data_IF_609517231437
#
_entry.id   IF_609517231437
#
_cell.length_a   1.000
_cell.length_b   1.000
_cell.length_c   1.000
_cell.angle_alpha   90.00
_cell.angle_beta   90.00
_cell.angle_gamma   90.00
#
_symmetry.space_group_name_H-M   'P 1'
#
loop_
_entity.id
_entity.type
_entity.pdbx_description
1 polymer ?
#
# COMPACT_ATOMS: atom_id res chain seq x y z
N UNK A 1 44.53 -28.93 12.91
CA UNK A 1 45.06 -30.27 12.68
C UNK A 1 44.11 -31.24 12.25
N UNK A 2 42.84 -31.14 12.57
CA UNK A 2 41.71 -32.42 11.84
C UNK A 2 40.92 -31.99 10.80
N UNK A 3 40.77 -31.00 9.85
CA UNK A 3 40.46 -30.66 8.63
C UNK A 3 41.72 -31.03 7.59
N UNK A 4 43.37 -31.04 7.94
CA UNK A 4 44.35 -31.74 7.61
C UNK A 4 44.45 -33.25 7.03
N UNK A 5 43.98 -34.00 8.21
CA UNK A 5 43.64 -35.52 7.83
C UNK A 5 42.62 -35.75 6.96
N UNK A 6 41.74 -35.03 7.01
CA UNK A 6 40.30 -35.60 6.16
C UNK A 6 40.97 -35.51 4.64
N UNK A 7 41.80 -34.73 4.60
CA UNK A 7 42.09 -34.56 3.09
C UNK A 7 43.12 -35.33 2.67
N UNK A 8 43.94 -36.00 3.40
CA UNK A 8 44.77 -37.00 2.93
C UNK A 8 44.20 -38.79 2.65
N UNK A 9 44.36 -38.89 1.93
CA UNK A 9 43.76 -40.45 1.08
C UNK A 9 44.35 -41.10 1.72
N UNK A 10 43.71 -42.57 2.51
CA UNK A 10 44.44 -43.05 3.55
C UNK A 10 45.70 -43.76 2.71
N UNK A 11 46.61 -44.00 3.30
CA UNK A 11 47.20 -45.09 2.53
C UNK A 11 47.01 -46.61 2.42
N UNK A 12 45.89 -47.06 3.19
CA UNK A 12 45.34 -48.26 3.08
C UNK A 12 43.93 -48.63 2.41
N UNK A 13 43.11 -47.24 1.64
CA UNK A 13 42.18 -47.57 0.80
C UNK A 13 42.79 -47.89 -0.36
N UNK A 14 44.00 -48.44 -0.76
CA UNK A 14 44.26 -49.29 -1.54
C UNK A 14 44.08 -51.22 -1.11
N UNK A 15 42.63 -51.49 -0.31
CA UNK A 15 42.97 -52.92 0.30
C UNK A 15 42.93 -53.65 -0.53
N UNK A 16 43.16 -54.98 -0.92
CA UNK A 16 43.37 -56.15 -1.55
C UNK A 16 42.06 -56.07 -2.49
N UNK A 17 41.56 -55.45 -3.28
CA UNK A 17 40.49 -55.09 -4.58
C UNK A 17 40.92 -55.71 -5.62
N UNK A 18 42.38 -54.40 -5.60
CA UNK A 18 43.19 -54.22 -6.83
C UNK A 18 43.77 -55.61 -7.75
N UNK A 19 43.90 -56.34 -6.69
CA UNK A 19 44.67 -57.65 -7.29
C UNK A 19 43.57 -58.38 -7.90
N UNK A 20 41.98 -58.42 -7.43
CA UNK A 20 40.92 -58.60 -8.41
C UNK A 20 40.66 -58.25 -9.58
N UNK A 21 41.04 -57.05 -9.68
CA UNK A 21 40.93 -56.09 -10.73
C UNK A 21 41.42 -56.97 -12.14
N UNK A 22 42.15 -57.77 -12.00
CA UNK A 22 42.48 -58.10 -13.58
C UNK A 22 42.29 -59.04 -14.05
N UNK A 23 41.26 -59.83 -13.48
CA UNK A 23 40.27 -60.77 -13.60
C UNK A 23 39.19 -60.41 -15.07
N UNK A 24 39.15 -60.92 -16.16
CA UNK A 24 37.76 -60.79 -17.26
C UNK A 24 36.53 -61.19 -16.21
N UNK A 25 36.27 -62.01 -15.31
CA UNK A 25 34.94 -62.72 -14.70
C UNK A 25 34.93 -61.39 -13.69
N UNK A 26 35.44 -60.64 -13.14
CA UNK A 26 35.38 -59.34 -12.21
C UNK A 26 34.82 -58.54 -12.65
N UNK A 27 35.10 -57.96 -13.90
CA UNK A 27 34.62 -56.92 -14.42
C UNK A 27 32.99 -57.43 -15.07
N UNK A 28 33.00 -58.53 -15.37
CA UNK A 28 31.81 -58.67 -15.90
C UNK A 28 30.68 -58.96 -14.95
N UNK A 29 30.88 -59.53 -13.57
CA UNK A 29 30.47 -59.17 -12.87
C UNK A 29 29.95 -57.39 -11.51
N UNK A 30 30.99 -57.17 -12.21
CA UNK A 30 30.58 -55.47 -11.95
C UNK A 30 29.78 -55.26 -12.97
N UNK A 31 30.24 -55.65 -14.47
CA UNK A 31 29.24 -54.75 -15.41
C UNK A 31 27.82 -55.00 -15.15
N UNK A 32 27.47 -56.49 -14.96
CA UNK A 32 25.93 -56.70 -14.25
C UNK A 32 25.56 -56.44 -13.32
N UNK A 33 26.37 -55.85 -12.16
CA UNK A 33 25.81 -55.13 -11.37
C UNK A 33 25.34 -53.63 -11.09
N UNK A 34 26.58 -53.19 -12.09
CA UNK A 34 26.26 -51.83 -13.12
C UNK A 34 24.90 -51.73 -13.70
N UNK A 35 24.76 -52.67 -14.51
CA UNK A 35 23.17 -53.13 -15.25
C UNK A 35 22.19 -52.93 -14.29
N UNK A 36 21.98 -53.63 -13.41
CA UNK A 36 21.01 -53.87 -12.31
C UNK A 36 20.94 -52.87 -11.45
N UNK A 37 21.86 -52.15 -10.77
CA UNK A 37 21.87 -50.89 -10.43
C UNK A 37 21.00 -49.01 -11.53
N UNK A 38 21.67 -49.70 -12.48
CA UNK A 38 21.18 -48.78 -13.22
C UNK A 38 19.78 -48.68 -14.26
N UNK A 39 19.20 -50.06 -14.01
CA UNK A 39 18.26 -50.34 -14.43
C UNK A 39 16.82 -50.17 -12.93
N UNK A 40 17.67 -50.45 -11.58
CA UNK A 40 16.84 -50.16 -10.24
C UNK A 40 16.40 -48.17 -10.33
N UNK A 41 17.80 -47.64 -11.14
CA UNK A 41 17.99 -46.41 -10.94
C UNK A 41 16.62 -45.70 -11.83
N UNK A 42 16.83 -46.42 -13.25
CA UNK A 42 15.77 -46.08 -13.79
C UNK A 42 14.34 -46.11 -13.81
N UNK A 43 14.02 -47.12 -13.13
CA UNK A 43 12.69 -47.34 -12.23
C UNK A 43 12.38 -46.72 -11.18
N UNK A 44 12.82 -46.48 -10.22
CA UNK A 44 12.94 -45.08 -9.41
C UNK A 44 12.76 -43.90 -9.95
N UNK A 45 13.30 -43.25 -11.39
CA UNK A 45 13.10 -42.43 -11.82
C UNK A 45 11.96 -42.09 -12.41
N UNK A 46 11.35 -43.13 -13.08
CA UNK A 46 10.42 -43.25 -13.89
C UNK A 46 9.30 -43.35 -12.73
N UNK A 47 9.40 -43.67 -11.36
CA UNK A 47 8.47 -43.90 -10.55
C UNK A 47 8.08 -42.55 -9.70
N UNK A 48 9.22 -41.58 -9.50
CA UNK A 48 9.32 -40.38 -9.40
C UNK A 48 9.01 -39.50 -10.15
N UNK A 49 8.92 -39.54 -11.47
CA UNK A 49 8.80 -38.41 -12.88
C UNK A 49 6.83 -38.37 -12.92
N UNK A 50 6.73 -40.02 -12.54
CA UNK A 50 5.04 -40.56 -12.86
C UNK A 50 4.38 -39.62 -11.50
N UNK A 51 5.04 -39.76 -10.21
CA UNK A 51 4.48 -38.94 -8.83
C UNK A 51 4.17 -37.67 -9.31
N UNK A 52 6.28 -36.66 -9.54
CA UNK A 52 5.99 -35.39 -9.79
C UNK A 52 4.90 -34.95 -11.37
N UNK A 53 4.71 -35.60 -12.49
CA UNK A 53 3.69 -35.23 -13.12
C UNK A 53 2.21 -35.32 -12.57
N UNK A 54 2.01 -36.17 -11.45
CA UNK A 54 0.65 -36.06 -11.04
C UNK A 54 0.49 -35.43 -9.85
N UNK A 55 1.12 -34.63 -8.93
CA UNK A 55 1.87 -33.15 -8.13
C UNK A 55 2.18 -32.18 -8.25
N UNK A 56 1.48 -31.81 -10.01
CA UNK A 56 2.15 -30.92 -10.59
C UNK A 56 1.26 -29.53 -9.71
N UNK A 57 2.19 -29.30 -8.51
CA UNK A 57 1.59 -28.00 -8.00
C UNK A 57 1.66 -26.86 -8.54
N UNK A 58 2.01 -26.33 -9.64
CA UNK A 58 1.60 -25.48 -10.39
C UNK A 58 0.61 -25.03 -10.83
N UNK A 59 -0.32 -26.36 -11.16
CA UNK A 59 -2.03 -25.84 -11.03
C UNK A 59 -2.39 -25.63 -10.41
N UNK A 60 -2.12 -26.12 -9.07
CA UNK A 60 -3.09 -25.62 -8.04
C UNK A 60 -2.79 -24.27 -7.55
N UNK A 61 -1.66 -23.83 -7.90
CA UNK A 61 -1.30 -22.58 -7.56
C UNK A 61 -1.86 -21.48 -8.42
N UNK A 62 -2.01 -21.87 -9.60
CA UNK A 62 -3.03 -20.97 -11.17
C UNK A 62 -4.22 -20.89 -10.58
N UNK A 63 -4.99 -21.80 -9.92
CA UNK A 63 -6.51 -21.87 -9.92
C UNK A 63 -6.42 -21.58 -8.82
N UNK A 64 -5.97 -21.46 -7.20
CA UNK A 64 -5.68 -20.72 -6.37
C UNK A 64 -6.03 -18.95 -6.68
N UNK A 65 -5.16 -18.62 -7.52
CA UNK A 65 -5.11 -17.41 -7.71
C UNK A 65 -6.00 -16.62 -9.10
N UNK A 66 -6.20 -17.94 -9.40
CA UNK A 66 -7.84 -17.17 -10.53
C UNK A 66 -8.94 -17.81 -9.90
N UNK A 67 -9.05 -18.07 -8.78
CA UNK A 67 -10.72 -18.13 -8.21
C UNK A 67 -10.82 -17.15 -7.07
N UNK A 68 -9.81 -16.53 -6.60
CA UNK A 68 -9.50 -15.35 -5.57
C UNK A 68 -9.29 -14.05 -6.05
N UNK A 69 -10.66 -13.99 -7.37
CA UNK A 69 -10.68 -12.61 -8.34
C UNK A 69 -11.52 -11.98 -7.52
N UNK A 70 -10.75 -10.76 -6.74
CA UNK A 70 -11.80 -9.81 -6.05
C UNK A 70 -12.41 -8.73 -7.13
N UNK A 71 -13.76 -8.66 -6.67
CA UNK A 71 -14.54 -7.85 -7.06
C UNK A 71 -14.54 -6.91 -6.58
N UNK A 72 -14.93 -5.47 -7.72
CA UNK A 72 -15.28 -4.02 -6.94
C UNK A 72 -16.18 -4.15 -5.73
N UNK A 73 -17.05 -5.16 -5.66
CA UNK A 73 -17.43 -5.56 -4.46
C UNK A 73 -17.24 -5.56 -2.82
N UNK A 74 -15.92 -6.13 -3.09
CA UNK A 74 -15.02 -6.60 -1.77
C UNK A 74 -14.43 -5.37 -1.52
N UNK A 75 -14.10 -4.50 -2.29
CA UNK A 75 -13.50 -3.25 -1.76
C UNK A 75 -14.57 -2.00 -1.29
N UNK A 76 -15.72 -2.36 -1.21
CA UNK A 76 -16.80 -1.64 -0.39
C UNK A 76 -16.58 -2.03 1.11
N UNK A 77 -16.62 -0.66 2.00
CA UNK A 77 -16.43 -0.25 3.33
C UNK A 77 -14.81 0.24 2.96
N UNK A 78 -14.05 0.04 2.48
CA UNK A 78 -12.80 0.74 2.59
C UNK A 78 -12.63 2.22 2.44
N UNK A 79 -11.70 2.60 3.45
CA UNK A 79 -11.62 4.19 2.90
C UNK A 79 -10.79 4.55 2.58
N UNK A 80 -10.69 5.87 1.68
CA UNK A 80 -9.46 5.91 0.69
C UNK A 80 -9.25 7.55 1.42
N UNK A 81 -7.59 7.82 1.56
CA UNK A 81 -7.06 9.03 2.40
C UNK A 81 -6.81 9.91 0.76
N UNK A 82 -7.59 9.95 0.56
CA UNK A 82 -7.45 11.20 -0.57
C UNK A 82 -8.63 11.50 -1.48
N UNK A 83 -8.47 13.14 -1.70
CA UNK A 83 -9.89 13.68 -2.02
C UNK A 83 -9.97 13.07 -3.53
N UNK A 84 -11.43 12.72 -3.07
CA UNK A 84 -12.12 12.53 -5.18
C UNK A 84 -11.47 13.36 -6.03
N UNK A 85 -11.42 14.88 -5.87
CA UNK A 85 -10.96 15.94 -6.38
C UNK A 85 -9.63 15.65 -7.16
N UNK A 86 -8.73 14.84 -6.59
CA UNK A 86 -6.97 14.35 -6.73
C UNK A 86 -6.92 13.23 -7.86
N UNK A 87 -8.26 12.52 -7.96
CA UNK A 87 -8.47 11.88 -9.14
C UNK A 87 -8.35 12.22 -10.32
N UNK A 88 -7.66 12.27 -11.41
CA UNK A 88 -7.87 12.76 -12.97
C UNK A 88 -8.49 11.79 -13.97
N UNK A 89 -9.33 12.08 -14.60
CA UNK A 89 -10.29 11.32 -15.23
C UNK A 89 -9.27 10.78 -16.53
N UNK A 90 -9.69 9.35 -16.98
CA UNK A 90 -8.62 8.85 -18.22
C UNK A 90 -7.42 8.37 -17.47
N UNK A 91 -6.96 8.56 -16.38
CA UNK A 91 -5.66 7.73 -15.68
C UNK A 91 -6.21 7.28 -14.35
N UNK A 92 -5.45 5.81 -14.61
CA UNK A 92 -5.66 4.71 -13.52
C UNK A 92 -4.39 4.97 -12.52
N UNK A 93 -5.13 5.13 -11.17
CA UNK A 93 -3.95 5.38 -9.78
C UNK A 93 -4.01 4.18 -9.21
N UNK A 94 -3.05 3.49 -8.72
CA UNK A 94 -2.73 2.22 -7.91
C UNK A 94 -2.55 2.49 -6.80
N UNK A 95 -3.41 2.11 -5.46
CA UNK A 95 -3.83 2.56 -4.16
C UNK A 95 -3.21 1.49 -3.23
N UNK A 96 -3.02 1.44 -2.27
CA UNK A 96 -1.87 0.55 -1.25
C UNK A 96 -2.37 0.55 0.01
N UNK A 97 -2.90 -0.67 0.66
CA UNK A 97 -3.16 -0.51 1.79
C UNK A 97 -2.57 0.63 2.98
N UNK A 98 -2.94 1.34 3.88
CA UNK A 98 -1.98 2.14 4.21
C UNK A 98 -1.52 1.24 5.96
N UNK A 99 -0.04 1.09 6.40
CA UNK A 99 0.35 0.50 7.56
C UNK A 99 -0.50 1.51 8.58
N UNK A 100 -0.91 -0.33 9.39
CA UNK A 100 -1.49 0.48 11.36
C UNK A 100 -1.12 -0.65 11.89
N UNK A 101 -0.93 -0.19 13.21
CA UNK A 101 -0.66 -1.12 14.45
C UNK A 101 -1.97 -1.64 14.52
N UNK A 102 -1.49 -3.48 14.22
CA UNK A 102 -2.99 -4.01 14.83
C UNK A 102 -3.71 -4.27 15.85
N UNK A 103 -3.02 -3.64 16.94
CA UNK A 103 -3.77 -3.08 18.39
C UNK A 103 -4.06 -2.02 18.44
N UNK A 104 -4.06 -0.79 17.47
CA UNK A 104 -4.68 0.59 17.50
C UNK A 104 -6.43 0.84 17.09
N UNK A 105 -6.75 -0.44 17.22
CA UNK A 105 -7.93 -0.48 16.99
C UNK A 105 -8.85 0.47 18.12
N UNK A 106 -9.01 2.10 17.69
CA UNK A 106 -10.38 2.63 17.91
C UNK A 106 -11.37 1.99 17.03
N UNK A 107 -12.25 1.66 17.90
CA UNK A 107 -13.73 0.92 17.16
C UNK A 107 -14.15 1.83 15.83
N UNK A 108 -13.76 2.99 15.80
CA UNK A 108 -14.28 4.43 15.45
C UNK A 108 -13.71 4.36 13.74
N UNK A 109 -11.98 4.05 13.97
CA UNK A 109 -11.26 3.73 12.81
C UNK A 109 -11.10 2.24 11.92
N UNK A 110 -12.07 1.53 12.79
CA UNK A 110 -11.64 -0.21 12.27
C UNK A 110 -12.14 -0.18 10.90
N UNK A 111 -11.71 0.75 10.20
CA UNK A 111 -11.98 0.70 8.23
C UNK A 111 -10.59 0.51 8.08
N UNK A 112 -9.97 -0.38 7.62
CA UNK A 112 -9.02 -0.39 6.54
C UNK A 112 -8.73 0.93 5.63
N UNK A 113 -7.56 1.39 5.70
CA UNK A 113 -7.59 2.75 4.66
C UNK A 113 -6.75 2.14 3.58
N UNK A 114 -6.75 3.05 2.42
CA UNK A 114 -6.58 2.89 1.09
C UNK A 114 -5.52 4.15 1.17
N UNK A 115 -3.87 4.42 0.36
CA UNK A 115 -3.53 5.49 0.19
C UNK A 115 -2.36 5.42 -1.07
N UNK A 116 -2.61 6.58 -1.95
CA UNK A 116 -1.55 6.43 -3.02
C UNK A 116 0.14 7.13 -2.33
N UNK A 117 1.20 6.08 -2.64
CA UNK A 117 1.84 6.73 -2.12
C UNK A 117 2.44 8.16 -3.03
N UNK A 118 2.34 8.44 -4.29
CA UNK A 118 2.73 9.72 -4.52
C UNK A 118 2.27 10.51 -4.41
N UNK A 119 0.47 10.71 -4.05
CA UNK A 119 -0.21 11.52 -3.67
C UNK A 119 0.14 11.87 -2.39
N UNK A 120 0.39 11.10 -1.29
CA UNK A 120 0.76 11.50 0.13
C UNK A 120 2.24 12.17 -0.11
N UNK A 121 3.13 11.82 -0.51
CA UNK A 121 4.57 12.81 -0.81
C UNK A 121 4.20 14.24 -1.02
N UNK A 122 3.30 14.23 -2.32
CA UNK A 122 2.98 15.79 -2.47
C UNK A 122 1.89 16.25 -1.87
N UNK A 123 1.33 15.73 -1.02
CA UNK A 123 0.63 16.31 0.27
C UNK A 123 1.29 16.57 1.44
N UNK A 124 2.08 15.92 1.28
CA UNK A 124 3.24 16.40 2.54
C UNK A 124 4.18 17.36 2.33
N UNK A 125 4.57 17.74 1.04
CA UNK A 125 5.47 18.26 0.26
C UNK A 125 4.52 19.77 0.55
N UNK A 126 3.58 19.97 -0.03
CA UNK A 126 2.78 21.19 0.32
C UNK A 126 2.85 21.69 1.20
N UNK A 127 2.23 20.38 2.29
CA UNK A 127 1.95 21.24 3.85
C UNK A 127 3.10 21.51 4.23
N UNK A 128 4.57 20.99 4.11
CA UNK A 128 5.83 21.42 4.44
C UNK A 128 5.87 22.97 4.13
N UNK A 129 6.08 23.05 2.76
CA UNK A 129 5.80 24.91 2.33
C UNK A 129 4.90 25.33 2.50
N UNK A 130 3.70 25.14 2.91
CA UNK A 130 2.39 25.57 3.73
C UNK A 130 3.27 25.90 5.09
N UNK A 131 3.48 25.11 6.03
CA UNK A 131 3.79 25.62 7.07
C UNK A 131 5.54 26.21 7.43
N UNK A 132 6.14 25.95 6.37
CA UNK A 132 7.64 26.69 5.86
C UNK A 132 7.51 28.36 5.59
N UNK A 133 6.18 28.79 5.02
CA UNK A 133 5.45 29.92 4.24
C UNK A 133 4.66 30.57 6.11
N UNK A 134 4.24 29.57 6.24
CA UNK A 134 3.15 30.40 8.04
C UNK A 134 4.05 30.52 8.74
N UNK A 135 5.22 29.45 8.99
CA UNK A 135 6.49 30.04 10.01
C UNK A 135 7.30 31.14 9.90
N UNK A 136 7.69 31.47 8.71
CA UNK A 136 8.33 32.39 8.03
C UNK A 136 7.74 33.94 8.16
N UNK A 137 6.70 33.83 7.61
CA UNK A 137 5.74 34.75 7.73
C UNK A 137 5.51 35.54 9.44
N UNK A 138 5.21 34.19 10.31
CA UNK A 138 4.80 34.50 11.75
C UNK A 138 6.49 35.43 12.50
N UNK A 139 7.21 34.41 11.91
CA UNK A 139 8.71 35.04 12.66
C UNK A 139 8.99 36.09 11.98
N UNK A 140 8.67 36.44 10.72
CA UNK A 140 9.11 38.27 10.06
C UNK A 140 7.99 39.11 10.87
N UNK A 141 6.98 38.86 10.81
CA UNK A 141 5.62 39.74 11.79
C UNK A 141 6.18 39.34 13.89
N UNK A 142 6.80 38.44 13.94
CA UNK A 142 7.01 38.84 15.52
C UNK A 142 8.14 40.02 15.66
N UNK A 143 9.64 39.56 14.20
CA UNK A 143 10.51 40.77 14.60
C UNK A 143 10.32 41.88 13.96
N UNK A 144 9.15 41.94 12.98
CA UNK A 144 8.78 43.55 12.50
C UNK A 144 8.67 44.30 13.78
N UNK A 145 7.68 43.94 14.52
CA UNK A 145 7.72 44.93 16.23
C UNK A 145 9.39 44.94 17.07
N UNK A 146 10.42 44.48 16.24
CA UNK A 146 11.57 44.36 16.94
C UNK A 146 12.62 45.35 16.69
N UNK A 147 12.42 45.36 15.16
CA UNK A 147 13.63 45.95 14.32
C UNK A 147 12.72 47.46 13.53
N UNK A 148 12.43 48.56 14.50
CA UNK A 148 11.85 49.27 13.76
C UNK A 148 11.30 50.51 14.61
N UNK A 149 12.09 51.78 14.87
CA UNK A 149 11.50 52.80 15.19
C UNK A 149 11.07 53.54 14.29
N UNK A 150 9.23 53.39 14.61
CA UNK A 150 8.16 54.12 14.16
C UNK A 150 7.42 54.65 15.59
N UNK A 151 7.58 56.09 14.87
CA UNK A 151 7.24 56.98 15.96
C UNK A 151 6.00 57.00 16.06
N UNK A 152 6.34 57.09 18.07
CA UNK A 152 5.01 57.15 18.91
C UNK A 152 4.34 58.85 18.01
N UNK A 153 3.42 58.40 17.26
CA UNK A 153 1.84 59.28 17.29
C UNK A 153 1.22 58.39 17.86
N UNK A 154 0.88 58.83 18.98
CA UNK A 154 -0.27 58.57 19.91
C UNK A 154 -1.71 59.22 20.06
N UNK A 155 -2.06 58.99 18.41
CA UNK A 155 -3.11 59.29 17.89
C UNK A 155 -3.62 58.46 16.94
N UNK A 156 -4.87 57.83 17.64
CA UNK A 156 -5.99 56.54 16.72
C UNK A 156 -5.67 55.42 17.04
N UNK A 157 -6.11 54.37 17.87
CA UNK A 157 -7.28 53.71 17.78
C UNK A 157 -7.76 53.10 18.91
N UNK A 158 -8.66 53.47 19.65
CA UNK A 158 -9.41 53.62 20.57
C UNK A 158 -10.96 51.86 20.27
N UNK A 159 -10.52 51.31 19.29
CA UNK A 159 -11.49 50.46 19.40
C UNK A 159 -10.89 49.25 17.47
N UNK A 160 -10.00 48.39 17.85
CA UNK A 160 -9.74 47.60 17.09
C UNK A 160 -8.38 47.24 16.52
N UNK A 161 -7.42 47.53 17.55
CA UNK A 161 -5.77 47.27 17.17
C UNK A 161 -5.59 46.04 16.79
N UNK A 162 -4.85 45.75 15.30
CA UNK A 162 -4.78 44.01 14.64
C UNK A 162 -4.37 43.31 15.74
N UNK A 163 -5.06 42.06 15.79
CA UNK A 163 -5.10 40.83 16.60
C UNK A 163 -3.98 40.17 16.26
N UNK A 164 -3.01 40.78 17.97
CA UNK A 164 -1.54 39.99 18.08
C UNK A 164 -2.09 38.44 17.77
N UNK A 165 -0.60 37.68 17.70
CA UNK A 165 -0.49 36.53 17.52
C UNK A 165 -0.86 35.95 18.60
N UNK A 166 -1.75 34.76 17.87
CA UNK A 166 -3.06 34.27 18.92
C UNK A 166 -2.02 32.96 20.23
N UNK A 167 -2.08 33.24 21.07
CA UNK A 167 -1.91 32.45 22.04
C UNK A 167 -1.76 30.75 21.66
N UNK A 168 -2.57 30.44 20.99
CA UNK A 168 -2.69 29.02 20.69
C UNK A 168 -2.39 28.92 19.07
N UNK A 169 -1.66 29.45 18.40
CA UNK A 169 -1.55 29.17 17.23
C UNK A 169 -0.96 28.18 16.43
N UNK A 170 -0.13 27.71 17.57
CA UNK A 170 0.56 26.20 17.19
C UNK A 170 -0.64 25.37 17.38
N UNK A 171 -1.64 25.34 18.00
CA UNK A 171 -2.63 24.06 18.16
C UNK A 171 -3.78 24.69 17.26
N UNK A 172 -3.95 25.36 16.89
CA UNK A 172 -5.28 26.14 15.53
C UNK A 172 -4.72 25.59 14.80
N UNK A 173 -3.16 25.22 14.01
CA UNK A 173 -2.79 24.24 13.27
C UNK A 173 -2.50 22.63 12.58
N UNK A 174 -2.85 22.28 14.08
CA UNK A 174 -2.72 20.62 14.49
C UNK A 174 -4.04 20.55 14.51
N UNK A 175 -4.92 21.16 15.29
CA UNK A 175 -6.49 20.82 14.73
C UNK A 175 -7.17 21.00 13.06
N UNK A 176 -6.45 21.81 13.01
CA UNK A 176 -7.16 22.15 11.19
C UNK A 176 -6.53 20.92 11.11
N UNK A 177 -5.48 20.72 10.83
CA UNK A 177 -4.92 19.29 10.19
C UNK A 177 -5.30 17.97 10.13
N UNK A 178 -5.49 17.76 11.67
CA UNK A 178 -6.26 16.54 12.09
C UNK A 178 -8.10 16.55 11.68
N UNK A 179 -8.45 17.63 11.60
CA UNK A 179 -9.56 18.32 10.85
C UNK A 179 -9.69 17.67 9.51
N UNK A 180 -8.71 18.14 8.58
CA UNK A 180 -8.80 18.49 7.14
C UNK A 180 -8.05 16.94 7.08
N UNK A 181 -7.48 16.05 6.94
CA UNK A 181 -7.21 15.05 6.95
C UNK A 181 -8.50 13.83 6.99
N UNK A 182 -9.16 13.82 8.05
CA UNK A 182 -10.18 13.35 7.95
C UNK A 182 -11.52 13.84 6.94
N UNK A 183 -11.75 15.06 6.77
CA UNK A 183 -12.35 15.99 5.92
C UNK A 183 -12.02 15.35 4.19
N UNK A 184 -10.92 14.86 4.28
CA UNK A 184 -10.48 14.75 2.66
C UNK A 184 -10.38 13.09 2.20
N UNK A 185 -11.25 12.31 3.17
CA UNK A 185 -11.48 10.94 3.15
C UNK A 185 -12.79 10.74 2.54
N UNK A 186 -12.99 9.53 1.99
CA UNK A 186 -14.22 9.04 1.85
C UNK A 186 -14.71 7.21 1.57
N UNK A 187 -15.45 7.08 1.68
CA UNK A 187 -15.68 5.42 1.81
C UNK A 187 -16.10 5.13 0.43
N UNK A 188 -15.50 3.65 0.40
CA UNK A 188 -16.15 3.28 -0.94
C UNK A 188 -17.29 2.37 -1.24
N UNK A 189 -18.46 2.61 -1.54
CA UNK A 189 -19.94 1.82 -1.69
C UNK A 189 -19.85 0.70 -2.03
N UNK A 190 -19.14 -0.07 -2.98
CA UNK A 190 -19.01 -0.83 -3.62
C UNK A 190 -19.80 -0.64 -5.26
N UNK A 191 -18.43 -1.64 -5.96
CA UNK A 191 -19.01 -0.87 -7.58
C UNK A 191 -18.42 0.11 -8.12
N UNK A 192 -18.63 0.99 -9.34
CA UNK A 192 -18.19 2.14 -9.56
C UNK A 192 -18.55 2.84 -8.63
N UNK A 193 -17.57 3.72 -8.51
CA UNK A 193 -17.92 5.52 -7.52
C UNK A 193 -17.74 6.44 -8.13
N UNK A 194 -19.06 7.17 -8.12
CA UNK A 194 -19.09 8.48 -8.70
C UNK A 194 -19.20 9.54 -7.38
N UNK A 195 -18.35 10.52 -7.64
CA UNK A 195 -18.28 11.57 -6.34
C UNK A 195 -19.36 11.71 -6.12
N UNK A 196 -19.13 12.41 -4.60
CA UNK A 196 -20.37 13.03 -4.21
C UNK A 196 -20.69 14.25 -4.28
N UNK A 197 -19.78 14.79 -5.03
CA UNK A 197 -20.46 16.24 -5.58
C UNK A 197 -21.62 16.04 -6.76
N UNK A 198 -21.35 14.69 -7.36
CA UNK A 198 -22.65 14.33 -8.39
C UNK A 198 -23.97 14.67 -7.74
N UNK A 199 -23.64 14.04 -6.70
CA UNK A 199 -25.27 13.57 -6.71
C UNK A 199 -26.08 14.33 -5.82
N UNK A 200 -25.02 15.02 -5.27
CA UNK A 200 -25.75 16.55 -4.30
C UNK A 200 -26.42 17.64 -5.40
N UNK A 201 -26.05 17.66 -6.57
CA UNK A 201 -26.24 18.58 -7.87
C UNK A 201 -27.05 17.56 -8.38
N UNK A 202 -27.38 16.49 -9.04
CA UNK A 202 -28.18 16.60 -9.30
C UNK A 202 -29.33 15.55 -8.43
N UNK A 203 -29.11 15.62 -7.27
CA UNK A 203 -30.49 15.15 -6.17
C UNK A 203 -31.28 16.80 -6.78
N UNK A 204 -30.45 18.23 -6.43
CA UNK A 204 -30.50 19.33 -6.15
C UNK A 204 -31.74 19.83 -7.45
N UNK A 205 -31.01 19.54 -8.77
CA UNK A 205 -31.66 19.37 -9.92
C UNK A 205 -32.97 18.78 -10.12
N UNK A 206 -32.62 17.67 -9.53
CA UNK A 206 -33.82 17.18 -9.65
C UNK A 206 -35.25 17.77 -8.65
N UNK A 207 -34.65 17.63 -7.66
CA UNK A 207 -35.55 18.29 -6.76
C UNK A 207 -36.38 19.57 -7.34
N UNK A 208 -35.49 20.62 -7.87
CA UNK A 208 -36.02 22.02 -8.34
C UNK A 208 -36.59 21.26 -10.19
N UNK A 209 -36.30 20.61 -10.41
CA UNK A 209 -37.35 20.15 -11.51
C UNK A 209 -38.58 19.57 -11.38
N UNK A 210 -39.04 18.96 -9.74
CA UNK A 210 -40.29 18.58 -9.37
C UNK A 210 -40.70 19.65 -8.52
N UNK A 211 -40.31 20.67 -8.50
CA UNK A 211 -40.59 22.13 -7.87
C UNK A 211 -41.23 23.26 -8.86
N UNK A 212 -40.89 22.55 -10.11
CA UNK A 212 -41.37 23.61 -11.63
C UNK A 212 -42.59 22.40 -11.97
N UNK A 213 -42.64 21.33 -11.69
CA UNK A 213 -44.03 20.63 -12.63
C UNK A 213 -44.63 20.63 -11.51
N UNK A 214 -44.63 20.64 -10.11
CA UNK A 214 -45.79 21.05 -9.28
C UNK A 214 -46.44 22.55 -9.46
N UNK A 215 -45.79 23.57 -10.22
CA UNK A 215 -46.39 24.97 -10.14
C UNK A 215 -46.96 24.96 -11.66
N UNK A 216 -47.23 23.60 -12.18
CA UNK A 216 -47.84 23.94 -13.74
C UNK A 216 -49.11 23.77 -13.81
N UNK A 217 -49.41 22.81 -12.90
CA UNK A 217 -51.13 22.22 -12.96
C UNK A 217 -51.92 22.87 -11.60
N UNK A 218 -51.71 24.24 -11.96
CA UNK A 218 -52.99 25.06 -10.87
C UNK A 218 -54.00 25.41 -11.52
N UNK A 219 -55.30 25.60 -11.58
CA UNK A 219 -56.44 25.28 -11.80
C UNK A 219 -56.68 26.37 -12.86
N UNK A 220 -57.35 26.03 -13.69
CA UNK A 220 -57.92 26.56 -14.80
C UNK A 220 -59.47 27.30 -14.19
N UNK A 221 -59.79 28.71 -13.75
CA UNK A 221 -61.26 29.06 -14.12
C UNK A 221 -61.13 30.28 -15.62
#
# INVERSE_FOLDING_TARGET
MREKLTRLRGLGDDSDEEDKDLSAAAWIERSRNLEAERRLAEQRAKELAELDAEFDVSRLVEADVASSAYSSNDLAGLRVAHSAKKFKEGQTTVLVLQDRGVLDSNDDDAAETLINVNMVDDERHAENVRNRAQVGSAWHAANAGLEGEAGLDDEDDELGGAAGPSVLAKYDSVIAADSASRKRAFVLAGGETEAPAAKSAAALARDAVAAASVSLDGPSE
#
